data_IF_451822765716
#
_entry.id   IF_451822765716
#
_cell.length_a   1.000
_cell.length_b   1.000
_cell.length_c   1.000
_cell.angle_alpha   90.00
_cell.angle_beta   90.00
_cell.angle_gamma   90.00
#
_symmetry.space_group_name_H-M   'P 1'
#
loop_
_entity.id
_entity.type
_entity.pdbx_description
1 polymer ?
#
# COMPACT_ATOMS: atom_id res chain seq x y z
N UNK A 1 -31.99 18.02 -12.99
CA UNK A 1 -31.10 19.02 -12.95
C UNK A 1 -31.60 20.31 -12.83
N UNK A 2 -31.65 20.95 -11.86
CA UNK A 2 -31.93 22.46 -11.95
C UNK A 2 -29.95 23.21 -12.31
N UNK A 3 -30.20 23.65 -13.39
CA UNK A 3 -29.11 24.52 -14.23
C UNK A 3 -28.78 25.50 -12.97
N UNK A 4 -29.59 26.25 -12.25
CA UNK A 4 -29.70 27.28 -11.39
C UNK A 4 -28.79 27.05 -10.15
N UNK A 5 -28.71 25.69 -9.56
CA UNK A 5 -27.94 25.26 -8.47
C UNK A 5 -26.60 24.96 -9.14
N UNK A 6 -26.08 24.30 -10.14
CA UNK A 6 -25.24 24.27 -10.27
C UNK A 6 -24.33 25.95 -11.02
N UNK A 7 -25.24 26.11 -11.68
CA UNK A 7 -24.60 27.56 -11.52
C UNK A 7 -23.43 27.97 -11.01
N UNK A 8 -24.75 28.21 -9.54
CA UNK A 8 -24.89 29.06 -8.03
C UNK A 8 -23.07 28.63 -7.54
N UNK A 9 -22.34 26.95 -7.32
CA UNK A 9 -21.94 25.92 -7.24
C UNK A 9 -20.41 26.59 -7.94
N UNK A 10 -20.73 26.35 -9.12
CA UNK A 10 -19.70 27.35 -10.15
C UNK A 10 -19.18 28.33 -9.40
N UNK A 11 -20.02 29.49 -9.41
CA UNK A 11 -19.78 30.57 -9.04
C UNK A 11 -19.16 30.88 -7.74
N UNK A 12 -19.39 30.17 -7.03
CA UNK A 12 -18.43 29.81 -5.44
C UNK A 12 -17.59 29.38 -5.71
N UNK A 13 -17.17 28.12 -6.36
CA UNK A 13 -15.86 27.98 -6.59
C UNK A 13 -14.93 29.39 -7.21
N UNK A 14 -15.50 29.67 -8.62
CA UNK A 14 -14.43 30.73 -9.12
C UNK A 14 -14.72 31.94 -8.25
N UNK A 15 -15.57 32.33 -7.32
CA UNK A 15 -14.76 33.47 -6.09
C UNK A 15 -13.62 32.82 -5.34
N UNK A 16 -14.05 31.36 -4.86
CA UNK A 16 -12.61 30.96 -3.96
C UNK A 16 -11.39 30.51 -4.86
N UNK A 17 -11.39 30.49 -5.95
CA UNK A 17 -10.11 30.02 -6.66
C UNK A 17 -9.40 31.58 -7.26
N UNK A 18 -10.24 33.12 -7.28
CA UNK A 18 -9.67 34.10 -7.69
C UNK A 18 -9.12 34.92 -6.36
N UNK A 19 -9.09 33.47 -5.24
CA UNK A 19 -8.37 34.42 -4.14
C UNK A 19 -7.20 33.65 -4.04
N UNK A 20 -6.95 32.16 -4.45
CA UNK A 20 -5.66 31.48 -4.60
C UNK A 20 -4.37 32.20 -5.42
N UNK A 21 -3.40 32.08 -5.42
CA UNK A 21 -2.16 32.51 -6.85
C UNK A 21 -2.72 32.07 -7.48
N UNK A 22 -2.21 32.69 -8.98
CA UNK A 22 -2.16 32.31 -10.26
C UNK A 22 -1.11 30.65 -10.23
N UNK A 23 -0.28 30.39 -9.81
CA UNK A 23 0.42 29.05 -10.02
C UNK A 23 -0.75 27.66 -9.24
N UNK A 24 -1.94 28.16 -9.04
CA UNK A 24 -2.99 26.99 -8.50
C UNK A 24 -4.10 27.17 -8.90
N UNK A 25 -4.79 28.19 -9.61
CA UNK A 25 -5.98 28.47 -9.59
C UNK A 25 -6.91 27.32 -10.51
N UNK A 26 -5.98 27.12 -11.51
CA UNK A 26 -5.99 25.98 -12.47
C UNK A 26 -6.50 24.33 -11.47
N UNK A 27 -5.62 23.84 -10.50
CA UNK A 27 -5.44 22.61 -9.92
C UNK A 27 -6.53 23.01 -8.81
N UNK A 28 -7.16 24.33 -7.94
CA UNK A 28 -7.98 24.67 -7.58
C UNK A 28 -9.32 24.52 -7.93
N UNK A 29 -9.63 24.68 -8.87
CA UNK A 29 -10.51 25.02 -9.71
C UNK A 29 -11.39 23.32 -9.87
N UNK A 30 -10.04 22.91 -10.58
CA UNK A 30 -10.37 21.31 -11.39
C UNK A 30 -11.07 20.59 -9.78
N UNK A 31 -9.95 20.63 -8.92
CA UNK A 31 -10.65 19.61 -7.89
C UNK A 31 -11.72 20.00 -7.01
N UNK A 32 -12.37 21.20 -6.86
CA UNK A 32 -13.56 21.98 -6.60
C UNK A 32 -14.53 21.79 -7.17
N UNK A 33 -14.61 21.38 -8.65
CA UNK A 33 -15.02 21.28 -9.58
C UNK A 33 -15.90 19.61 -9.79
N UNK A 34 -14.38 18.77 -9.38
CA UNK A 34 -14.66 17.73 -9.61
C UNK A 34 -15.64 17.31 -8.19
N UNK A 35 -15.33 17.62 -6.95
CA UNK A 35 -16.36 17.71 -5.68
C UNK A 35 -17.42 18.42 -5.90
N UNK A 36 -18.07 18.78 -6.49
CA UNK A 36 -19.04 19.51 -6.66
C UNK A 36 -20.01 18.53 -7.32
N UNK A 37 -19.17 17.90 -8.50
CA UNK A 37 -20.37 17.02 -9.31
C UNK A 37 -20.47 15.73 -8.89
N UNK A 38 -19.36 15.31 -7.56
CA UNK A 38 -19.47 14.16 -7.04
C UNK A 38 -20.83 14.04 -6.05
N UNK A 39 -20.96 15.45 -5.43
CA UNK A 39 -21.89 15.46 -4.35
C UNK A 39 -23.44 15.55 -4.87
N UNK A 40 -23.39 15.84 -6.07
CA UNK A 40 -24.40 15.77 -6.57
C UNK A 40 -25.27 14.31 -7.24
N UNK A 41 -24.09 13.41 -6.64
CA UNK A 41 -24.69 12.02 -7.45
C UNK A 41 -24.96 11.18 -6.37
N UNK A 42 -25.30 11.64 -5.31
CA UNK A 42 -25.72 11.29 -3.76
C UNK A 42 -27.26 12.19 -3.59
N UNK A 43 -28.06 11.07 -3.34
CA UNK A 43 -29.50 10.96 -2.81
C UNK A 43 -30.74 11.82 -3.39
N UNK A 44 -32.08 11.65 -3.12
CA UNK A 44 -32.81 10.52 -2.53
C UNK A 44 -34.02 9.65 -3.12
N UNK A 45 -34.56 8.80 -2.67
CA UNK A 45 -35.90 8.52 -2.77
C UNK A 45 -35.71 6.83 -1.70
N UNK A 46 -36.07 6.61 -0.79
CA UNK A 46 -37.37 6.26 0.02
C UNK A 46 -38.19 5.18 0.06
N UNK A 47 -37.32 4.04 0.91
CA UNK A 47 -37.96 3.24 1.60
C UNK A 47 -39.70 2.24 1.40
N UNK A 48 -39.84 1.54 2.58
CA UNK A 48 -39.47 0.58 3.22
C UNK A 48 -40.09 -1.13 3.24
N UNK A 49 -38.85 -1.89 3.82
CA UNK A 49 -39.44 -2.59 5.17
C UNK A 49 -38.51 -4.20 5.49
N UNK A 50 -37.93 -3.95 7.06
CA UNK A 50 -37.68 -5.19 7.62
C UNK A 50 -36.98 -6.11 7.44
N UNK A 51 -35.99 -6.09 8.47
CA UNK A 51 -35.61 -6.92 9.41
C UNK A 51 -33.90 -6.24 9.90
N UNK A 52 -33.63 -5.31 10.73
CA UNK A 52 -33.15 -5.97 11.87
C UNK A 52 -32.34 -6.90 12.18
N UNK A 53 -30.86 -6.86 12.89
CA UNK A 53 -30.48 -6.30 14.24
C UNK A 53 -29.40 -5.85 14.26
N UNK A 54 -28.90 -4.17 14.61
CA UNK A 54 -27.70 -3.67 15.48
C UNK A 54 -26.27 -3.68 14.57
N UNK A 55 -25.79 -2.42 13.64
CA UNK A 55 -25.50 -1.17 14.44
C UNK A 55 -24.29 -1.12 15.10
N UNK A 56 -23.71 -0.63 14.17
CA UNK A 56 -22.68 0.76 14.89
C UNK A 56 -21.58 1.07 14.18
N UNK A 57 -20.68 1.72 13.32
CA UNK A 57 -19.66 2.81 13.29
C UNK A 57 -18.94 2.65 11.84
N UNK A 58 -19.64 3.54 11.31
CA UNK A 58 -18.82 3.92 10.39
C UNK A 58 -18.19 5.25 11.27
N UNK A 59 -16.69 4.85 11.14
CA UNK A 59 -15.56 6.10 11.86
C UNK A 59 -14.76 5.88 11.09
N UNK A 60 -14.13 6.70 9.76
CA UNK A 60 -13.61 7.54 9.89
C UNK A 60 -12.41 7.16 11.62
N UNK A 61 -11.66 6.13 11.49
CA UNK A 61 -10.97 6.31 12.73
C UNK A 61 -9.80 6.65 12.06
N UNK A 62 -9.36 8.43 13.01
CA UNK A 62 -8.24 9.20 13.01
C UNK A 62 -7.00 8.81 12.11
N UNK A 63 -6.82 9.90 11.25
CA UNK A 63 -5.17 10.14 11.21
C UNK A 63 -5.25 10.58 12.51
N UNK A 64 -4.05 9.46 12.31
CA UNK A 64 -3.01 9.78 13.41
C UNK A 64 -1.53 9.79 11.97
N UNK A 65 -1.46 10.68 11.59
CA UNK A 65 -0.63 10.49 10.80
C UNK A 65 1.18 10.31 11.46
N UNK A 66 1.50 8.82 11.09
CA UNK A 66 2.50 8.40 11.75
C UNK A 66 3.65 9.05 11.36
N UNK A 67 4.42 9.82 12.21
CA UNK A 67 5.36 11.07 11.76
C UNK A 67 6.05 10.85 10.01
N UNK A 68 5.73 11.84 9.08
CA UNK A 68 6.18 11.54 7.91
C UNK A 68 5.38 10.93 6.37
N UNK A 69 4.77 9.74 6.93
CA UNK A 69 4.56 9.01 5.46
C UNK A 69 3.25 9.37 5.27
N UNK A 70 2.95 9.49 3.79
CA UNK A 70 2.13 9.69 3.21
C UNK A 70 0.68 8.61 3.48
N UNK A 71 -0.52 8.57 3.21
CA UNK A 71 -1.34 7.63 3.44
C UNK A 71 -1.24 5.97 2.64
N UNK A 72 -1.05 4.87 3.44
CA UNK A 72 -0.55 3.83 2.65
C UNK A 72 -1.92 2.92 1.89
N UNK A 73 -1.72 3.47 0.32
CA UNK A 73 -2.52 2.69 -0.60
C UNK A 73 -3.01 1.05 -0.15
N UNK A 74 -4.83 1.31 0.16
CA UNK A 74 -5.17 0.14 0.89
C UNK A 74 -6.06 -0.65 -0.48
N UNK A 75 -5.25 -1.48 -0.78
CA UNK A 75 -5.64 -2.44 -2.39
C UNK A 75 -6.65 -3.11 -1.24
N UNK A 76 -7.48 -3.96 -1.88
CA UNK A 76 -8.10 -5.74 -1.97
C UNK A 76 -7.32 -6.43 -1.35
N UNK A 77 -5.95 -7.06 -1.87
CA UNK A 77 -5.48 -7.81 -1.73
C UNK A 77 -4.57 -7.70 -0.49
N UNK A 78 -4.17 -6.16 -0.10
CA UNK A 78 -3.29 -5.91 1.39
C UNK A 78 -4.61 -5.73 2.19
N UNK A 79 -5.72 -5.63 2.15
CA UNK A 79 -6.32 -5.37 2.96
C UNK A 79 -7.28 -7.09 3.29
N UNK A 80 -7.29 -7.88 2.88
CA UNK A 80 -7.34 -8.79 2.80
C UNK A 80 -6.06 -9.81 3.58
N UNK A 81 -4.78 -9.86 3.02
CA UNK A 81 -3.78 -10.13 4.08
C UNK A 81 -3.58 -10.11 5.38
N UNK A 82 -3.84 -8.01 5.68
CA UNK A 82 -4.29 -7.29 6.56
C UNK A 82 -5.11 -8.39 7.76
N UNK A 83 -6.21 -8.42 7.40
CA UNK A 83 -7.27 -8.89 8.22
C UNK A 83 -7.07 -10.58 8.16
N UNK A 84 -6.52 -11.19 7.65
CA UNK A 84 -6.18 -12.60 7.82
C UNK A 84 -5.19 -12.99 8.54
N UNK A 85 -3.89 -12.10 8.45
CA UNK A 85 -2.44 -11.97 9.21
C UNK A 85 -2.68 -10.89 10.33
N UNK A 86 -3.45 -10.67 10.93
CA UNK A 86 -3.75 -9.49 12.10
C UNK A 86 -2.83 -8.92 11.96
N UNK A 87 -2.22 -7.87 11.06
CA UNK A 87 -1.37 -6.69 10.43
C UNK A 87 -1.97 -6.05 11.21
N UNK A 88 -1.51 -4.85 11.44
CA UNK A 88 -2.44 -3.47 11.66
C UNK A 88 -1.82 -2.14 10.55
N UNK A 89 -2.86 -1.49 10.32
CA UNK A 89 -1.64 -0.28 9.58
C UNK A 89 -0.88 0.38 10.33
N UNK A 90 -0.75 0.62 11.58
CA UNK A 90 0.00 0.85 12.57
C UNK A 90 1.17 0.41 12.55
N UNK A 91 1.39 -0.95 12.78
CA UNK A 91 2.14 -1.65 12.46
C UNK A 91 2.95 -1.35 10.90
N UNK A 92 2.30 -1.65 9.93
CA UNK A 92 2.42 -1.05 8.80
C UNK A 92 3.61 -0.08 8.53
N UNK A 93 2.45 0.87 9.13
CA UNK A 93 3.25 2.48 8.87
C UNK A 93 4.41 2.79 9.56
N UNK A 94 4.71 1.82 11.14
CA UNK A 94 5.73 1.46 11.72
C UNK A 94 7.18 1.12 10.45
N UNK A 95 6.58 -0.17 9.56
CA UNK A 95 7.77 -0.58 8.91
C UNK A 95 7.99 0.54 7.82
N UNK A 96 7.09 0.72 7.15
CA UNK A 96 7.36 1.45 5.96
C UNK A 96 6.91 3.23 5.85
N UNK A 97 7.80 3.96 4.92
CA UNK A 97 7.88 5.32 4.29
C UNK A 97 6.84 4.93 3.30
N UNK A 98 5.87 6.01 2.82
CA UNK A 98 5.26 5.95 1.23
C UNK A 98 5.54 7.40 0.93
N UNK A 99 5.96 7.37 -0.78
CA UNK A 99 5.87 8.82 -0.98
C UNK A 99 5.80 8.89 -2.57
N UNK A 100 4.46 9.51 -2.32
CA UNK A 100 4.02 9.89 -4.09
C UNK A 100 4.52 10.73 -4.68
N UNK A 101 5.27 10.00 -6.16
CA UNK A 101 5.43 11.74 -6.71
C UNK A 101 4.64 12.20 -7.59
N UNK A 102 5.24 13.27 -8.27
CA UNK A 102 3.80 14.31 -8.90
C UNK A 102 3.57 13.64 -10.04
N UNK A 103 3.62 12.22 -10.32
CA UNK A 103 3.22 11.49 -11.36
C UNK A 103 2.59 10.49 -11.16
N UNK A 104 2.26 10.50 -9.51
CA UNK A 104 1.39 9.78 -9.17
C UNK A 104 1.60 8.65 -8.89
N UNK A 105 2.85 8.14 -8.97
CA UNK A 105 3.48 6.72 -8.59
C UNK A 105 4.09 6.60 -7.17
N UNK A 106 3.79 5.54 -6.75
CA UNK A 106 3.94 5.09 -5.32
C UNK A 106 5.06 4.73 -5.30
N UNK A 107 6.04 5.04 -4.22
CA UNK A 107 7.05 5.03 -3.95
C UNK A 107 7.65 4.10 -2.18
N UNK A 108 7.90 2.70 -2.16
CA UNK A 108 8.05 2.44 -1.06
C UNK A 108 9.34 2.49 -0.02
N UNK A 109 9.45 3.13 1.00
CA UNK A 109 11.03 2.56 1.49
C UNK A 109 10.36 2.05 2.77
N UNK A 110 11.59 1.07 3.43
CA UNK A 110 11.54 0.28 4.75
C UNK A 110 12.36 0.71 5.76
N UNK A 111 11.61 1.31 6.70
CA UNK A 111 12.24 1.99 7.85
C UNK A 111 13.11 0.66 8.90
N UNK A 112 12.63 -0.53 8.74
CA UNK A 112 12.85 -1.37 9.61
C UNK A 112 13.19 -2.58 8.07
N UNK A 113 14.36 -3.11 8.67
CA UNK A 113 15.18 -3.93 7.55
C UNK A 113 15.77 -5.29 8.35
N UNK A 114 15.91 -6.15 8.05
CA UNK A 114 16.61 -7.42 8.45
C UNK A 114 17.80 -7.22 9.33
N UNK A 115 18.24 -7.00 10.44
CA UNK A 115 19.54 -6.82 10.76
C UNK A 115 20.69 -8.32 10.13
N UNK A 116 22.04 -7.04 10.32
CA UNK A 116 23.14 -7.53 9.39
C UNK A 116 23.71 -8.91 10.45
N UNK A 117 23.37 -9.19 11.02
CA UNK A 117 23.27 -10.55 12.08
C UNK A 117 22.43 -11.41 11.51
N UNK A 118 22.12 -11.63 10.55
CA UNK A 118 20.63 -12.88 9.95
C UNK A 118 21.82 -13.20 8.95
N UNK A 119 21.74 -14.50 8.99
CA UNK A 119 22.55 -15.33 7.84
C UNK A 119 21.63 -15.13 6.58
N UNK A 120 22.78 -15.18 5.44
CA UNK A 120 22.94 -14.27 4.45
C UNK A 120 21.47 -15.28 3.80
N UNK A 121 21.45 -16.72 3.65
CA UNK A 121 20.68 -17.25 3.39
C UNK A 121 19.29 -17.03 3.44
N UNK A 122 18.23 -16.45 5.31
CA UNK A 122 17.59 -16.22 5.64
C UNK A 122 17.42 -14.86 5.14
N UNK A 123 18.46 -14.10 4.88
CA UNK A 123 18.20 -12.05 5.26
C UNK A 123 17.63 -12.60 3.16
N UNK A 124 17.93 -13.25 2.34
CA UNK A 124 17.84 -13.22 1.13
C UNK A 124 16.04 -13.45 0.61
N UNK A 125 15.74 -14.35 2.12
CA UNK A 125 14.00 -14.84 2.07
C UNK A 125 13.30 -13.35 2.10
N UNK A 126 13.83 -12.85 3.48
CA UNK A 126 13.37 -11.75 3.80
C UNK A 126 13.50 -10.49 2.95
N UNK A 127 14.28 -10.30 2.05
CA UNK A 127 14.09 -9.65 1.28
C UNK A 127 13.20 -9.90 0.55
N UNK A 128 13.10 -11.51 -0.02
CA UNK A 128 12.23 -11.58 -0.83
C UNK A 128 10.77 -11.07 -0.31
N UNK A 129 10.44 -11.54 0.59
CA UNK A 129 9.16 -10.98 1.36
C UNK A 129 8.50 -9.55 1.20
N UNK A 130 9.51 -8.84 1.69
CA UNK A 130 9.29 -7.26 1.39
C UNK A 130 9.59 -7.16 0.31
N UNK A 131 10.17 -7.40 -0.56
CA UNK A 131 9.92 -7.00 -1.87
C UNK A 131 8.49 -7.34 -2.18
N UNK A 132 8.20 -8.56 -2.24
CA UNK A 132 6.57 -8.98 -2.73
C UNK A 132 5.31 -7.95 -2.27
N UNK A 133 5.51 -7.74 -0.60
CA UNK A 133 5.32 -6.57 0.07
C UNK A 133 5.35 -5.02 -0.36
N UNK A 134 6.04 -5.00 -0.67
CA UNK A 134 6.25 -3.32 -2.20
C UNK A 134 6.46 -3.32 -3.11
N UNK A 135 5.50 -4.77 -3.93
CA UNK A 135 5.37 -4.42 -5.35
C UNK A 135 3.64 -4.50 -5.20
N UNK A 136 2.97 -5.30 -4.00
CA UNK A 136 1.32 -5.13 -4.24
C UNK A 136 1.56 -3.35 -3.34
N UNK A 137 2.27 -3.08 -2.95
CA UNK A 137 2.01 -1.78 -2.64
C UNK A 137 1.80 -0.53 -4.09
N UNK A 138 2.96 -0.48 -4.34
CA UNK A 138 3.64 0.52 -5.49
C UNK A 138 2.60 0.29 -6.63
N UNK A 139 2.49 -1.07 -6.65
CA UNK A 139 1.48 -1.66 -8.35
C UNK A 139 0.10 -2.03 -8.13
N UNK A 140 -0.49 -2.04 -6.89
CA UNK A 140 -1.46 -2.50 -6.37
C UNK A 140 -2.25 -3.54 -6.65
N UNK A 141 -1.54 -4.65 -7.00
CA UNK A 141 -1.56 -6.10 -7.62
C UNK A 141 -1.79 -6.94 -6.32
N UNK A 142 -0.85 -8.36 -7.26
CA UNK A 142 -0.17 -9.21 -6.20
C UNK A 142 0.47 -9.15 -5.20
N UNK A 143 1.24 -9.72 -4.18
CA UNK A 143 2.43 -10.02 -3.62
C UNK A 143 3.18 -10.49 -4.80
N UNK A 144 4.10 -9.94 -5.85
CA UNK A 144 5.09 -10.41 -7.03
C UNK A 144 6.32 -10.37 -5.90
N UNK A 145 7.14 -11.33 -6.88
CA UNK A 145 8.31 -11.40 -6.06
C UNK A 145 9.52 -11.52 -7.39
N UNK A 146 10.05 -10.17 -7.57
CA UNK A 146 10.74 -10.57 -9.02
C UNK A 146 12.34 -11.19 -8.34
N UNK A 147 12.68 -12.15 -9.06
CA UNK A 147 13.84 -12.69 -8.17
C UNK A 147 15.44 -11.43 -8.95
N UNK A 148 14.87 -10.83 -10.33
CA UNK A 148 16.49 -10.30 -9.76
C UNK A 148 15.91 -8.80 -9.66
N UNK A 149 15.08 -8.14 -8.93
CA UNK A 149 14.71 -7.11 -8.36
C UNK A 149 15.43 -7.90 -6.86
N UNK A 150 14.80 -8.60 -6.54
CA UNK A 150 15.29 -8.88 -5.13
C UNK A 150 17.11 -9.42 -4.67
N UNK A 151 17.65 -9.59 -5.83
CA UNK A 151 18.71 -9.68 -6.41
C UNK A 151 19.86 -8.86 -6.24
N UNK A 152 19.16 -7.57 -6.57
CA UNK A 152 19.59 -6.25 -6.40
C UNK A 152 19.53 -5.67 -5.20
N UNK A 153 18.05 -5.74 -4.95
CA UNK A 153 17.99 -5.24 -3.31
C UNK A 153 19.12 -6.24 -2.35
N UNK A 154 19.24 -7.71 -2.56
CA UNK A 154 20.65 -8.49 -1.60
C UNK A 154 21.55 -7.89 -1.85
N UNK A 155 21.82 -7.58 -2.88
CA UNK A 155 23.33 -6.47 -3.11
C UNK A 155 23.70 -5.51 -2.49
N UNK A 156 22.67 -4.53 -2.94
CA UNK A 156 23.35 -3.35 -1.89
C UNK A 156 22.62 -3.03 -0.26
N UNK A 157 21.82 -4.45 -0.13
CA UNK A 157 21.98 -4.92 1.64
C UNK A 157 22.99 -5.76 2.14
N UNK A 158 24.25 -5.95 1.41
CA UNK A 158 24.80 -7.03 1.29
C UNK A 158 24.98 -8.20 1.67
N UNK A 159 23.65 -8.91 1.53
CA UNK A 159 23.47 -9.80 1.80
C UNK A 159 23.57 -10.86 0.37
N UNK A 160 23.55 -10.94 -0.78
CA UNK A 160 24.07 -11.17 -1.80
C UNK A 160 25.01 -12.72 -1.75
N UNK A 161 24.43 -13.63 -1.86
CA UNK A 161 25.33 -14.90 -2.30
C UNK A 161 24.69 -16.09 -3.25
N UNK A 162 25.90 -15.50 -4.19
CA UNK A 162 25.33 -15.83 -6.13
C UNK A 162 25.52 -17.19 -5.95
N UNK A 163 26.17 -18.45 -5.08
CA UNK A 163 26.57 -19.58 -5.46
C UNK A 163 25.18 -20.35 -4.62
N UNK A 164 24.34 -19.59 -3.56
CA UNK A 164 23.38 -20.34 -2.73
C UNK A 164 22.02 -19.57 -3.30
N UNK A 165 22.31 -18.25 -3.91
CA UNK A 165 20.82 -17.52 -4.07
C UNK A 165 19.79 -18.50 -4.60
N UNK A 166 19.96 -19.04 -6.00
CA UNK A 166 18.84 -20.22 -6.28
C UNK A 166 18.27 -20.97 -5.57
N UNK A 167 19.48 -22.08 -4.69
CA UNK A 167 18.88 -22.64 -3.80
C UNK A 167 18.64 -22.46 -2.42
N UNK A 168 18.17 -21.18 -2.04
CA UNK A 168 18.09 -20.60 -0.80
C UNK A 168 16.55 -20.31 -1.79
N UNK A 169 16.07 -19.88 -2.74
CA UNK A 169 14.68 -20.13 -3.57
C UNK A 169 13.94 -21.30 -3.39
N UNK A 170 14.79 -22.44 -3.73
CA UNK A 170 14.11 -23.49 -3.27
C UNK A 170 13.92 -23.97 -2.26
N UNK A 171 14.32 -23.97 -1.26
CA UNK A 171 14.35 -24.35 -0.21
C UNK A 171 13.42 -24.04 0.72
N UNK A 172 12.85 -22.71 0.24
CA UNK A 172 11.69 -22.14 0.76
C UNK A 172 10.51 -21.72 -0.32
N UNK A 173 10.72 -23.02 -1.18
CA UNK A 173 9.87 -22.88 -2.46
C UNK A 173 8.26 -22.79 -1.81
N UNK A 174 7.85 -23.59 -1.00
CA UNK A 174 6.56 -23.38 -0.20
C UNK A 174 6.27 -22.09 -0.11
N UNK A 175 6.78 -20.61 0.23
CA UNK A 175 6.59 -19.34 0.03
C UNK A 175 5.77 -18.46 -1.29
N UNK A 176 5.83 -19.34 -2.04
CA UNK A 176 6.09 -18.66 -3.59
C UNK A 176 4.87 -19.75 -4.31
N UNK A 177 4.19 -19.51 -5.27
CA UNK A 177 3.25 -20.23 -5.92
C UNK A 177 3.76 -21.15 -7.05
N UNK A 178 4.75 -20.57 -7.47
CA UNK A 178 6.28 -21.42 -8.06
C UNK A 178 7.55 -20.47 -7.37
N UNK A 179 8.58 -21.47 -7.67
CA UNK A 179 9.98 -21.40 -7.25
C UNK A 179 10.65 -19.84 -8.64
N UNK A 180 10.89 -19.11 -8.10
CA UNK A 180 11.39 -17.79 -8.31
C UNK A 180 12.72 -18.24 -8.84
N UNK A 181 12.69 -18.05 -10.54
CA UNK A 181 13.75 -18.47 -11.21
C UNK A 181 14.74 -17.61 -12.00
N UNK A 182 16.26 -17.48 -11.38
CA UNK A 182 16.91 -16.34 -12.44
C UNK A 182 16.48 -16.28 -13.74
N UNK A 183 16.13 -14.66 -14.39
CA UNK A 183 15.55 -14.04 -15.30
C UNK A 183 14.29 -14.71 -15.79
N UNK A 184 13.68 -15.17 -14.63
CA UNK A 184 11.85 -15.83 -14.77
C UNK A 184 10.87 -14.83 -14.49
N UNK A 185 10.27 -14.79 -14.81
CA UNK A 185 9.02 -13.85 -14.29
C UNK A 185 9.12 -13.64 -13.27
N UNK A 186 8.15 -12.51 -12.61
CA UNK A 186 8.03 -12.50 -11.08
C UNK A 186 6.77 -13.37 -10.90
N UNK A 187 7.00 -13.91 -9.29
CA UNK A 187 6.10 -14.90 -8.74
C UNK A 187 5.33 -14.67 -7.65
N UNK A 188 4.22 -14.70 -7.88
CA UNK A 188 3.04 -14.53 -6.42
C UNK A 188 3.36 -15.18 -5.32
N UNK A 189 3.46 -14.53 -4.15
CA UNK A 189 3.60 -15.28 -2.75
C UNK A 189 2.21 -16.25 -2.70
N UNK A 190 2.82 -17.50 -1.87
CA UNK A 190 1.62 -18.30 -1.67
C UNK A 190 0.89 -18.02 -0.19
N UNK A 191 0.16 -18.59 0.49
CA UNK A 191 -0.56 -18.57 1.37
C UNK A 191 0.37 -18.76 2.51
N UNK A 192 1.75 -19.80 2.66
CA UNK A 192 2.94 -19.60 3.66
C UNK A 192 3.57 -18.61 3.47
N UNK A 193 3.66 -18.25 2.61
CA UNK A 193 4.69 -17.17 1.54
C UNK A 193 4.21 -15.87 2.77
N UNK A 194 2.80 -15.68 2.86
CA UNK A 194 1.93 -14.57 3.10
C UNK A 194 2.09 -14.68 4.92
N UNK A 195 1.74 -15.79 5.14
CA UNK A 195 1.88 -16.17 6.60
C UNK A 195 3.43 -15.53 7.07
N UNK A 196 4.47 -16.50 6.35
CA UNK A 196 5.93 -16.07 6.90
C UNK A 196 6.18 -14.47 6.74
N UNK A 197 5.26 -13.52 5.79
CA UNK A 197 5.70 -12.15 5.63
C UNK A 197 5.01 -11.51 6.52
N UNK A 198 3.97 -11.88 7.10
CA UNK A 198 3.26 -11.13 8.21
C UNK A 198 3.87 -11.55 9.80
N UNK A 199 4.57 -12.58 9.77
CA UNK A 199 5.61 -12.84 11.23
C UNK A 199 6.62 -11.88 11.19
N UNK A 200 7.03 -11.93 9.70
CA UNK A 200 8.52 -10.80 9.84
C UNK A 200 8.17 -9.77 10.12
N UNK A 201 6.99 -8.93 9.29
CA UNK A 201 6.55 -7.48 10.08
C UNK A 201 6.22 -7.53 11.04
N UNK A 202 6.02 -8.16 11.71
CA UNK A 202 5.52 -8.16 13.43
C UNK A 202 6.58 -8.33 14.01
N UNK A 203 7.60 -9.40 13.84
CA UNK A 203 9.10 -9.39 14.38
C UNK A 203 10.20 -7.94 14.34
N UNK A 204 10.09 -7.60 12.90
CA UNK A 204 10.68 -6.25 12.58
C UNK A 204 10.38 -5.28 13.37
N UNK A 205 8.79 -4.85 13.63
CA UNK A 205 8.09 -3.55 14.68
C UNK A 205 8.38 -4.52 16.04
N UNK A 206 8.40 -5.46 16.20
CA UNK A 206 8.66 -5.50 18.02
C UNK A 206 9.87 -5.92 18.49
N UNK A 207 10.55 -5.70 17.17
CA UNK A 207 11.94 -5.42 17.51
C UNK A 207 12.64 -3.59 18.51
N UNK A 208 11.22 -2.60 17.41
CA UNK A 208 11.89 -1.43 17.57
C UNK A 208 11.54 -0.82 19.25
N UNK A 209 11.44 -1.60 20.63
CA UNK A 209 11.03 -1.27 21.43
C UNK A 209 12.28 -1.90 22.39
#
# INVERSE_FOLDING_TARGET
MDFEYLKKGIKEIVDVVSGVPEKFQDRCFDVLLASLLAEVEVEPDSSPKVSDTSTKGITSINDKSVVGSEKIPLNAALNVFMRKRKVSLEQLGELLYVETNAEGKIKVHFIHTPDHTTPNATAQIYWSLLYGLKANIESGGDFLVDPEGVREVCKDEGCYDAGNFAKNFKRYETYFKAVPKPNGPPQSLSDEGQSALADFILRLVGQSK
#
